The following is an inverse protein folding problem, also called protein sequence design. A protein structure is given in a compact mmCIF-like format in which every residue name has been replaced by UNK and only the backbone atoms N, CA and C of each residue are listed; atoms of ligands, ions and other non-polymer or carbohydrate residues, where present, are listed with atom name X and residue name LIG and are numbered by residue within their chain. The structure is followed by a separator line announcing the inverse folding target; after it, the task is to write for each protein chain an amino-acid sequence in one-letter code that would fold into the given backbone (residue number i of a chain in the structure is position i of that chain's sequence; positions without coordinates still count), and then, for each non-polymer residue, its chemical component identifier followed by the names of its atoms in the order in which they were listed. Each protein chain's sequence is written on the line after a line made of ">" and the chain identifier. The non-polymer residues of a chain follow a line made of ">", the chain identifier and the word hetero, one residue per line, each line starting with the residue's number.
data_IF_791127186870
#
_entry.id   IF_791127186870
#
_cell.length_a   1.000
_cell.length_b   1.000
_cell.length_c   1.000
_cell.angle_alpha   90.00
_cell.angle_beta   90.00
_cell.angle_gamma   90.00
#
_symmetry.space_group_name_H-M   'P 1'
#
loop_
_entity.id
_entity.type
_entity.pdbx_description
1 polymer ?
#
# COMPACT_ATOMS: atom_id res chain seq x y z
N UNK A 1 18.52 11.74 12.60
CA UNK A 1 17.22 11.71 13.43
C UNK A 1 17.13 11.23 14.53
N UNK A 2 17.02 11.65 15.53
CA UNK A 2 16.83 10.90 16.81
C UNK A 2 15.47 11.39 17.64
N UNK A 3 14.99 10.22 18.37
CA UNK A 3 13.61 10.35 19.31
C UNK A 3 14.46 9.52 20.11
N UNK A 4 13.88 11.14 21.70
CA UNK A 4 14.26 11.04 22.98
C UNK A 4 15.72 10.40 23.06
N UNK A 5 16.73 10.61 22.25
CA UNK A 5 17.81 10.38 21.94
C UNK A 5 18.57 8.78 21.03
N UNK A 6 17.78 8.01 21.17
CA UNK A 6 17.91 6.54 20.24
C UNK A 6 17.44 7.25 19.15
N UNK A 7 18.92 6.03 18.91
CA UNK A 7 17.98 6.21 17.06
C UNK A 7 16.62 5.83 17.00
N UNK A 8 16.06 5.66 15.32
CA UNK A 8 15.07 5.84 14.89
C UNK A 8 14.92 4.69 13.73
N UNK A 9 13.67 4.29 13.60
CA UNK A 9 13.49 3.30 12.01
C UNK A 9 11.60 3.85 11.92
N UNK A 10 11.91 3.69 10.55
CA UNK A 10 10.61 3.72 9.97
C UNK A 10 9.99 2.89 9.30
N UNK A 11 8.61 2.84 10.04
CA UNK A 11 7.81 1.61 9.41
C UNK A 11 6.78 1.66 8.41
N UNK A 12 6.47 1.36 7.54
CA UNK A 12 5.90 1.71 6.50
C UNK A 12 4.74 -0.26 6.03
N UNK A 13 3.65 0.15 5.53
CA UNK A 13 2.93 -0.46 5.11
C UNK A 13 2.84 -0.99 4.14
N UNK A 14 3.18 -2.14 3.87
CA UNK A 14 3.37 -2.60 3.05
C UNK A 14 2.35 -3.13 1.80
N UNK A 15 2.41 -2.64 0.26
CA UNK A 15 1.32 -2.81 -0.52
C UNK A 15 -0.30 -2.48 0.27
N UNK A 16 -0.51 -1.57 0.56
CA UNK A 16 -1.71 -0.96 1.86
C UNK A 16 -2.85 -0.98 0.89
N UNK A 17 -2.83 -0.21 -0.95
CA UNK A 17 -3.93 0.15 -1.38
C UNK A 17 -4.75 -0.83 -1.78
N UNK A 18 -3.73 -2.24 -2.31
CA UNK A 18 -5.03 -3.41 -2.77
C UNK A 18 -4.87 -4.22 -2.08
N UNK A 19 -4.39 -3.68 -1.25
CA UNK A 19 -4.95 -4.83 0.61
C UNK A 19 -5.75 -4.94 0.98
N UNK A 20 -6.28 -3.24 0.95
CA UNK A 20 -7.37 -2.27 1.39
C UNK A 20 -8.29 -2.97 0.29
N UNK A 21 -8.15 -2.16 -0.89
CA UNK A 21 -9.07 -3.04 -2.06
C UNK A 21 -9.61 -4.32 -1.91
N UNK A 22 -8.77 -5.24 -1.85
CA UNK A 22 -9.48 -6.41 -1.29
C UNK A 22 -10.30 -6.65 -0.10
N UNK A 23 -10.08 -5.78 0.91
CA UNK A 23 -11.22 -5.82 2.13
C UNK A 23 -12.25 -5.37 1.90
N UNK A 24 -12.14 -4.42 0.40
CA UNK A 24 -13.61 -3.92 0.65
C UNK A 24 -14.64 -4.51 -0.36
N UNK A 25 -14.08 -5.43 -1.04
CA UNK A 25 -14.35 -6.74 -2.09
C UNK A 25 -14.79 -7.65 -0.90
N UNK A 26 -14.43 -7.67 0.08
CA UNK A 26 -14.96 -8.76 1.40
C UNK A 26 -13.92 -10.18 0.89
N UNK A 27 -12.69 -9.97 0.07
CA UNK A 27 -12.08 -10.93 -0.30
C UNK A 27 -10.46 -10.52 0.35
N UNK A 28 -9.75 -12.09 0.14
CA UNK A 28 -8.59 -12.00 0.95
C UNK A 28 -7.47 -11.60 -0.33
N UNK A 29 -6.16 -10.74 0.37
CA UNK A 29 -5.51 -10.37 -0.68
C UNK A 29 -4.34 -11.84 -0.97
N UNK A 30 -3.63 -11.76 -1.89
CA UNK A 30 -3.02 -12.85 -2.35
C UNK A 30 -1.74 -12.73 -1.08
N UNK A 31 -1.17 -13.82 -1.09
CA UNK A 31 -0.17 -14.09 0.06
C UNK A 31 1.56 -13.40 -1.25
N UNK A 32 0.95 -13.55 -1.96
CA UNK A 32 2.04 -13.09 -3.09
C UNK A 32 2.23 -11.76 -3.28
N UNK A 33 2.89 -11.38 -3.56
CA UNK A 33 3.40 -9.47 -4.43
C UNK A 33 2.16 -9.33 -5.13
N UNK A 34 1.16 -8.38 -4.58
CA UNK A 34 -0.21 -8.04 -5.30
C UNK A 34 0.44 -7.21 -6.51
N UNK A 35 2.11 -6.69 -6.72
CA UNK A 35 2.27 -5.94 -7.74
C UNK A 35 3.26 -7.03 -8.63
N UNK A 36 3.26 -8.49 -8.39
CA UNK A 36 4.38 -9.43 -9.20
C UNK A 36 3.16 -10.17 -9.96
N UNK A 37 3.40 -9.31 -11.46
CA UNK A 37 2.15 -9.60 -12.12
C UNK A 37 3.11 -10.64 -13.00
N UNK A 38 2.30 -12.04 -13.36
CA UNK A 38 3.14 -12.99 -14.41
C UNK A 38 3.36 -12.28 -15.92
N UNK A 39 4.37 -11.82 -16.50
CA UNK A 39 4.94 -11.08 -17.72
C UNK A 39 5.10 -10.59 -17.63
N UNK A 40 5.32 -9.59 -16.01
CA UNK A 40 5.72 -8.59 -15.55
C UNK A 40 6.42 -8.02 -14.53
N UNK A 41 6.74 -8.63 -13.79
CA UNK A 41 7.82 -9.40 -12.34
C UNK A 41 8.94 -8.15 -12.17
N UNK A 42 9.49 -8.08 -13.68
CA UNK A 42 10.48 -7.26 -13.36
C UNK A 42 10.54 -5.83 -13.17
N UNK A 43 8.97 -5.02 -13.69
CA UNK A 43 8.93 -4.19 -14.25
C UNK A 43 7.49 -3.59 -12.90
N UNK A 44 7.74 -4.66 -11.56
CA UNK A 44 7.10 -4.20 -10.23
C UNK A 44 6.81 -2.66 -10.44
N UNK A 45 7.41 -2.16 -10.24
CA UNK A 45 7.55 -0.55 -9.88
C UNK A 45 6.47 -0.09 -10.95
N UNK A 46 6.80 -0.18 -12.27
CA UNK A 46 5.63 0.59 -13.19
C UNK A 46 4.42 -0.19 -13.14
N UNK A 47 4.17 -1.31 -13.01
CA UNK A 47 2.83 -2.63 -12.35
C UNK A 47 1.81 -1.63 -10.89
N UNK A 48 2.78 -1.34 -9.92
CA UNK A 48 2.05 -0.55 -9.06
C UNK A 48 1.89 1.03 -9.12
N UNK A 49 2.07 1.68 -10.31
CA UNK A 49 2.04 2.95 -10.60
C UNK A 49 0.75 2.54 -11.48
N UNK A 50 0.91 2.24 -12.32
CA UNK A 50 -0.04 1.82 -13.27
C UNK A 50 -1.96 1.14 -12.63
N UNK A 51 -1.29 -0.06 -11.46
CA UNK A 51 -2.81 -0.62 -10.49
C UNK A 51 -3.26 0.92 -9.93
N UNK A 52 -2.46 1.05 -9.07
CA UNK A 52 -2.90 2.57 -8.37
C UNK A 52 -3.83 3.91 -9.38
N UNK A 53 -2.96 4.20 -10.58
CA UNK A 53 -3.98 4.78 -11.58
C UNK A 53 -4.96 4.24 -11.81
N UNK A 54 -5.48 2.75 -12.15
CA UNK A 54 -6.15 2.35 -12.30
C UNK A 54 -7.79 2.67 -10.93
N UNK A 55 -7.03 2.57 -9.84
CA UNK A 55 -7.94 2.82 -8.62
C UNK A 55 -8.07 4.21 -8.58
N UNK A 56 -7.46 5.20 -8.99
CA UNK A 56 -7.96 6.49 -8.88
C UNK A 56 -9.06 6.95 -9.95
N UNK A 57 -8.93 6.81 -11.25
CA UNK A 57 -9.37 7.19 -12.27
C UNK A 57 -10.90 6.65 -12.32
N UNK A 58 -11.74 7.27 -13.22
CA UNK A 58 -13.03 7.01 -13.43
C UNK A 58 -13.31 6.01 -14.65
N UNK A 59 -11.90 6.61 -15.74
CA UNK A 59 -11.84 5.91 -17.37
C UNK A 59 -10.69 5.28 -17.32
N UNK A 60 -10.95 4.03 -17.78
CA UNK A 60 -9.31 3.52 -18.61
C UNK A 60 -8.60 4.15 -19.09
N UNK A 61 -7.24 4.13 -19.13
CA UNK A 61 -6.12 4.86 -19.59
C UNK A 61 -5.98 4.58 -20.87
N UNK A 62 -5.83 5.05 -21.46
CA UNK A 62 -5.64 5.63 -22.88
C UNK A 62 -4.16 5.38 -22.84
N UNK A 63 -3.70 5.89 -21.96
CA UNK A 63 -1.72 6.13 -22.18
C UNK A 63 -1.40 6.05 -20.92
N UNK A 64 0.49 5.68 -20.96
CA UNK A 64 0.79 5.19 -19.69
C UNK A 64 0.83 6.79 -19.23
N UNK A 65 0.58 6.83 -17.66
CA UNK A 65 0.63 8.40 -16.68
C UNK A 65 2.28 8.73 -16.73
N UNK A 66 2.27 9.95 -16.70
CA UNK A 66 3.68 10.63 -16.33
C UNK A 66 4.76 9.89 -15.84
N UNK A 67 5.72 9.94 -16.65
CA UNK A 67 7.24 9.18 -15.99
C UNK A 67 6.41 7.81 -15.87
N UNK A 68 5.55 7.08 -16.06
CA UNK A 68 5.85 5.31 -15.81
C UNK A 68 6.59 5.12 -16.80
N UNK A 69 6.81 5.24 -18.03
CA UNK A 69 6.77 4.62 -19.36
C UNK A 69 8.43 4.54 -19.42
N UNK A 70 9.18 4.79 -18.48
CA UNK A 70 10.35 4.58 -18.29
C UNK A 70 10.58 3.02 -17.18
N UNK A 71 9.76 2.74 -16.85
CA UNK A 71 9.54 1.89 -15.66
C UNK A 71 9.35 0.46 -16.54
N UNK A 72 9.29 0.38 -17.76
CA UNK A 72 8.77 -0.85 -18.98
C UNK A 72 9.69 -0.61 -20.04
N UNK A 73 9.83 -1.53 -21.12
CA UNK A 73 10.76 -1.98 -22.11
C UNK A 73 9.27 -0.92 -23.39
N UNK A 74 10.11 -0.75 -24.30
CA UNK A 74 9.06 -0.17 -25.50
C UNK A 74 8.20 -0.89 -25.49
N UNK A 75 8.16 -2.06 -26.47
CA UNK A 75 6.96 -2.50 -26.37
C UNK A 75 6.10 -3.15 -25.26
N UNK A 76 5.65 -2.69 -24.15
CA UNK A 76 4.43 -2.91 -23.35
C UNK A 76 3.75 -1.74 -24.28
N UNK A 77 2.56 -2.13 -24.16
CA UNK A 77 1.30 -0.62 -23.88
C UNK A 77 0.73 -0.75 -22.47
N UNK A 78 0.10 0.28 -22.46
CA UNK A 78 -0.97 0.65 -20.83
C UNK A 78 -1.95 0.06 -21.15
N UNK A 79 -2.60 -0.97 -22.07
CA UNK A 79 -3.58 -1.74 -21.87
C UNK A 79 -3.23 -2.89 -21.78
N UNK A 80 -2.22 -3.70 -22.29
CA UNK A 80 -1.41 -4.72 -21.90
C UNK A 80 -0.93 -4.99 -20.59
N UNK A 81 -0.52 -3.86 -20.12
CA UNK A 81 -0.35 -4.01 -18.72
C UNK A 81 -1.54 -3.51 -18.02
N UNK A 82 -2.68 -2.94 -18.23
CA UNK A 82 -3.91 -3.22 -17.44
C UNK A 82 -4.60 -4.67 -17.54
N UNK A 83 -4.45 -5.17 -18.42
CA UNK A 83 -5.40 -6.64 -19.06
C UNK A 83 -4.24 -7.53 -18.15
N UNK A 84 -3.30 -7.54 -17.98
CA UNK A 84 -2.54 -8.31 -16.86
C UNK A 84 -2.81 -8.40 -15.40
N UNK A 85 -3.00 -6.87 -15.01
CA UNK A 85 -3.41 -6.82 -13.72
C UNK A 85 -4.31 -7.58 -13.56
N UNK A 86 -6.13 -6.76 -14.27
CA UNK A 86 -7.21 -7.53 -14.58
C UNK A 86 -7.13 -8.76 -14.04
N UNK A 87 -6.20 -9.43 -15.19
CA UNK A 87 -5.95 -11.52 -14.70
C UNK A 87 -5.79 -11.69 -13.83
N UNK A 88 -5.00 -10.93 -13.12
CA UNK A 88 -4.00 -11.42 -11.80
C UNK A 88 -4.93 -11.14 -10.95
N UNK A 89 -5.42 -10.05 -11.00
CA UNK A 89 -7.10 -9.52 -9.59
C UNK A 89 -8.23 -9.92 -9.97
N UNK A 90 -8.61 -11.01 -10.51
CA UNK A 90 -9.96 -11.02 -10.51
C UNK A 90 -10.98 -10.67 -9.57
N UNK A 91 -10.46 -11.07 -8.38
CA UNK A 91 -11.13 -10.72 -7.19
C UNK A 91 -11.46 -9.43 -6.98
N UNK A 92 -10.74 -8.48 -7.29
CA UNK A 92 -10.44 -6.87 -7.40
C UNK A 92 -11.16 -6.03 -8.80
N UNK A 93 -10.38 -6.68 -10.05
CA UNK A 93 -10.61 -6.11 -11.04
C UNK A 93 -12.02 -5.44 -11.79
N UNK A 94 -12.79 -5.99 -10.74
CA UNK A 94 -14.33 -4.80 -11.18
C UNK A 94 -14.31 -3.60 -10.20
N UNK A 95 -14.00 -3.01 -8.94
CA UNK A 95 -13.37 -2.03 -8.51
C UNK A 95 -12.60 -0.94 -8.86
N UNK A 96 -11.59 -1.59 -9.93
CA UNK A 96 -10.75 -0.16 -10.75
C UNK A 96 -11.43 0.52 -11.86
N UNK A 97 -11.09 1.41 -11.86
CA UNK A 97 -11.83 2.14 -12.76
C UNK A 97 -12.79 2.69 -11.78
N UNK A 98 -13.31 2.85 -10.47
CA UNK A 98 -14.63 3.34 -9.92
C UNK A 98 -13.68 4.90 -9.16
N UNK A 99 -12.53 5.53 -9.27
CA UNK A 99 -12.53 6.59 -8.34
C UNK A 99 -12.13 5.81 -7.06
N UNK A 100 -12.32 4.80 -6.51
CA UNK A 100 -11.95 4.47 -5.41
C UNK A 100 -10.67 4.47 -4.41
N UNK A 101 -10.09 5.02 -4.93
CA UNK A 101 -8.70 5.54 -4.39
C UNK A 101 -8.38 6.48 -3.16
N UNK A 102 -9.72 7.28 -3.23
CA UNK A 102 -9.90 8.74 -2.64
C UNK A 102 -10.19 7.33 -0.80
N UNK A 103 -10.99 6.75 -0.99
CA UNK A 103 -11.54 6.14 0.06
C UNK A 103 -10.70 4.97 0.55
N UNK A 104 -9.64 4.71 -0.51
CA UNK A 104 -8.85 4.01 0.01
C UNK A 104 -7.83 4.87 0.60
N UNK A 105 -7.58 6.30 0.78
CA UNK A 105 -6.78 7.21 1.05
C UNK A 105 -7.62 7.31 2.33
N UNK A 106 -8.70 7.32 2.90
CA UNK A 106 -9.39 7.66 3.99
C UNK A 106 -8.79 6.80 4.79
N UNK A 107 -9.50 5.24 3.97
CA UNK A 107 -9.47 4.28 5.33
C UNK A 107 -7.92 4.31 5.90
N UNK A 108 -7.32 4.64 4.99
CA UNK A 108 -5.50 4.59 5.27
C UNK A 108 -5.26 5.59 6.20
N UNK A 109 -5.76 6.95 6.11
CA UNK A 109 -5.82 7.96 7.39
C UNK A 109 -5.69 7.41 8.67
N UNK A 110 -7.41 6.72 8.35
CA UNK A 110 -7.94 6.47 9.71
C UNK A 110 -7.26 5.17 10.48
N UNK A 111 -6.86 4.24 9.80
CA UNK A 111 -5.67 3.25 10.61
C UNK A 111 -4.32 3.79 10.75
N UNK A 112 -3.87 4.93 10.45
CA UNK A 112 -3.00 5.74 10.82
C UNK A 112 -3.36 6.21 12.11
N UNK A 113 -4.28 6.98 12.56
CA UNK A 113 -4.92 7.53 13.31
C UNK A 113 -4.87 6.83 14.64
N UNK A 114 -5.50 5.47 14.48
CA UNK A 114 -5.84 4.61 15.67
C UNK A 114 -4.27 3.85 15.92
N UNK A 115 -3.22 3.76 14.64
CA UNK A 115 -2.26 3.50 15.50
C UNK A 115 -1.07 4.51 15.78
N UNK A 116 -1.81 6.13 15.96
CA UNK A 116 -0.81 6.95 16.88
C UNK A 116 -1.32 7.05 18.03
N UNK A 117 -2.98 6.68 18.62
CA UNK A 117 -3.68 7.34 19.42
C UNK A 117 -3.10 5.72 19.90
N UNK A 118 -3.20 4.36 19.66
CA UNK A 118 -2.82 3.55 20.14
C UNK A 118 -1.28 3.31 20.76
N UNK A 119 -0.47 3.93 20.23
CA UNK A 119 0.71 4.51 20.39
C UNK A 119 1.62 5.58 21.66
N UNK A 120 0.42 6.12 21.68
CA UNK A 120 0.50 6.95 22.65
C UNK A 120 -0.08 6.52 23.82
N UNK A 121 -0.74 5.98 24.05
CA UNK A 121 -1.47 5.34 24.91
C UNK A 121 -0.88 4.12 25.75
N UNK A 122 0.38 3.52 25.11
CA UNK A 122 1.20 3.11 25.58
C UNK A 122 2.41 3.32 25.72
N UNK A 123 2.48 5.12 26.08
CA UNK A 123 3.50 5.78 26.00
C UNK A 123 4.71 5.76 25.09
N UNK A 124 4.61 5.45 23.74
CA UNK A 124 5.22 5.16 22.39
C UNK A 124 5.23 6.75 21.81
N UNK A 125 6.47 7.36 21.62
CA UNK A 125 6.47 8.53 20.74
C UNK A 125 6.45 7.68 19.71
N UNK A 126 5.40 8.54 18.36
CA UNK A 126 5.59 7.86 17.37
C UNK A 126 5.29 9.33 16.17
N UNK A 127 5.89 9.27 15.17
CA UNK A 127 5.89 10.10 14.11
C UNK A 127 5.27 10.07 12.93
N UNK A 128 4.00 10.39 12.27
CA UNK A 128 3.35 10.42 11.11
C UNK A 128 4.66 10.69 10.11
N UNK A 129 5.09 9.90 9.06
CA UNK A 129 5.11 10.33 7.65
C UNK A 129 4.49 9.80 6.31
N UNK A 130 3.47 10.61 5.92
CA UNK A 130 2.63 10.08 4.84
C UNK A 130 1.87 8.69 5.47
N UNK A 131 2.08 7.48 5.42
CA UNK A 131 1.44 6.29 5.17
C UNK A 131 2.32 5.75 6.57
N UNK A 132 3.71 6.22 6.93
CA UNK A 132 4.22 5.52 8.06
C UNK A 132 4.31 5.93 8.83
N UNK A 133 5.26 5.56 10.14
CA UNK A 133 5.68 5.84 11.25
C UNK A 133 6.88 5.92 11.71
N UNK A 134 7.46 7.10 11.75
CA UNK A 134 8.81 7.17 12.86
C UNK A 134 8.53 6.89 14.06
N UNK A 135 9.79 5.75 14.56
CA UNK A 135 9.64 5.57 16.39
C UNK A 135 10.81 5.65 16.74
N UNK A 136 11.37 5.53 17.89
CA UNK A 136 12.43 5.01 18.55
C UNK A 136 13.02 3.50 18.32
N UNK A 137 14.40 3.07 17.98
CA UNK A 137 14.34 1.68 17.44
C UNK A 137 14.31 0.82 18.34
N UNK A 138 14.51 0.93 19.88
CA UNK A 138 13.86 0.02 20.81
C UNK A 138 12.11 -0.26 20.86
N UNK A 139 11.60 0.75 20.33
CA UNK A 139 9.82 0.40 20.22
C UNK A 139 9.53 -0.05 18.81
N UNK A 140 10.59 -0.24 18.22
CA UNK A 140 9.96 -1.04 17.00
C UNK A 140 9.25 -2.18 17.06
N UNK A 141 9.27 -3.03 17.80
CA UNK A 141 8.26 -4.59 17.88
C UNK A 141 7.11 -3.95 18.29
N UNK A 142 6.57 -3.04 19.32
CA UNK A 142 5.35 -3.14 20.16
C UNK A 142 4.94 -2.29 18.97
N UNK A 143 5.56 -1.08 17.85
CA UNK A 143 5.03 -0.25 16.68
C UNK A 143 4.67 -0.86 15.79
N UNK A 144 5.33 -2.54 15.21
CA UNK A 144 4.78 -3.03 14.18
C UNK A 144 3.83 -3.64 14.76
N UNK A 145 3.92 -4.41 15.93
CA UNK A 145 2.36 -5.19 16.47
C UNK A 145 1.00 -4.06 16.33
N UNK A 146 1.44 -3.07 16.97
CA UNK A 146 0.40 -2.16 16.92
C UNK A 146 0.00 -1.71 15.38
N UNK A 147 0.79 -1.73 14.53
CA UNK A 147 0.26 -1.64 13.29
C UNK A 147 -0.36 -2.33 12.60
N UNK A 148 0.06 -3.80 12.84
CA UNK A 148 -0.67 -4.77 12.34
C UNK A 148 -1.81 -5.20 12.67
N UNK A 149 -2.24 -4.81 14.35
CA UNK A 149 -3.53 -4.96 14.65
C UNK A 149 -4.41 -3.93 14.58
N UNK A 150 -4.11 -2.65 14.32
CA UNK A 150 -4.94 -1.48 13.64
C UNK A 150 -5.67 -1.69 12.76
N UNK A 151 -4.37 -2.38 11.41
CA UNK A 151 -4.77 -2.71 10.15
C UNK A 151 -6.11 -3.83 10.06
N UNK A 152 -6.04 -5.00 10.39
CA UNK A 152 -6.25 -5.75 10.74
C UNK A 152 -8.28 -6.16 11.27
N UNK A 153 -8.18 -5.14 12.45
CA UNK A 153 -9.00 -4.55 13.13
C UNK A 153 -10.46 -3.81 12.34
N UNK A 154 -9.63 -3.01 11.21
CA UNK A 154 -10.41 -2.26 10.34
C UNK A 154 -10.72 -2.55 9.10
N UNK A 155 -9.81 -3.56 8.49
CA UNK A 155 -9.79 -4.22 7.44
C UNK A 155 -10.60 -5.84 7.13
N UNK A 156 -9.98 -5.99 8.24
CA UNK A 156 -10.35 -7.43 8.40
C UNK A 156 -9.41 -8.61 7.04
N UNK A 157 -8.54 -8.06 6.89
CA UNK A 157 -7.18 -8.55 6.50
C UNK A 157 -5.51 -8.18 6.98
N UNK A 158 -4.73 -9.23 6.55
CA UNK A 158 -3.63 -9.13 7.10
C UNK A 158 -2.64 -8.38 6.41
N UNK A 159 -2.04 -7.44 7.28
CA UNK A 159 -0.86 -6.08 6.45
C UNK A 159 0.26 -6.84 6.46
N UNK A 160 1.02 -6.30 5.95
CA UNK A 160 2.40 -6.33 5.17
C UNK A 160 2.93 -4.63 6.26
N UNK A 161 4.01 -5.01 7.30
CA UNK A 161 4.69 -3.70 7.76
C UNK A 161 6.05 -3.73 7.93
N UNK A 162 6.63 -3.16 6.64
CA UNK A 162 8.83 -3.37 6.42
C UNK A 162 8.92 -2.16 7.28
N UNK A 163 10.35 -2.28 7.25
CA UNK A 163 11.25 -1.22 7.92
C UNK A 163 11.99 -0.90 6.71
N UNK A 164 11.79 1.14 6.69
CA UNK A 164 12.41 2.03 5.45
C UNK A 164 13.63 2.08 5.91
N UNK A 165 14.70 1.06 4.77
CA UNK A 165 16.03 1.75 5.21
C UNK A 165 16.69 3.03 4.63
N UNK A 166 17.25 3.34 5.68
CA UNK A 166 17.57 5.13 5.50
C UNK A 166 18.93 5.62 4.23
#
# INVERSE_FOLDING_TARGET
>A
MTINGESVVELDYGQMNPRLLYALCGEQPPEQDAYDIPGYSMYRKGVKKIMNAMMFTTKRLTRMPQGVRKEFEEKFSVESVMQAIELAHPAIKDSFFKGIGHDLQFMESQILVDVLLKLRDLGVVALPIHDSIIVGESKKHVAKEVMLSCFFSQSGVPAIVTEVEQ
#
